data_IF_815778488861
#
_entry.id   IF_815778488861
#
_cell.length_a   1.000
_cell.length_b   1.000
_cell.length_c   1.000
_cell.angle_alpha   90.00
_cell.angle_beta   90.00
_cell.angle_gamma   90.00
#
_symmetry.space_group_name_H-M   'P 1'
#
loop_
_entity.id
_entity.type
_entity.pdbx_description
1 polymer ?
#
# COMPACT_ATOMS: atom_id res chain seq x y z
N UNK A 1 -18.50 -13.37 2.12
CA UNK A 1 -19.29 -13.69 1.69
C UNK A 1 -19.82 -12.44 2.77
N UNK A 2 -21.66 -12.59 2.65
CA UNK A 2 -22.41 -11.92 2.99
C UNK A 2 -21.73 -11.94 4.97
N UNK A 3 -22.03 -10.90 5.25
CA UNK A 3 -21.98 -10.82 7.29
C UNK A 3 -22.34 -9.28 7.45
N UNK A 4 -22.94 -9.66 8.51
CA UNK A 4 -23.25 -8.09 9.56
C UNK A 4 -22.06 -7.04 9.76
N UNK A 5 -22.43 -6.05 9.28
CA UNK A 5 -21.29 -5.01 9.24
C UNK A 5 -20.56 -4.82 8.24
N UNK A 6 -20.72 -5.75 7.02
CA UNK A 6 -19.72 -6.19 5.94
C UNK A 6 -19.16 -4.54 5.35
N UNK A 7 -20.25 -3.84 5.16
CA UNK A 7 -19.79 -2.09 4.18
C UNK A 7 -19.02 -1.66 5.52
N UNK A 8 -19.21 -1.74 6.27
CA UNK A 8 -18.70 -0.70 7.57
C UNK A 8 -17.21 -1.37 7.63
N UNK A 9 -17.11 -2.58 7.29
CA UNK A 9 -15.92 -2.90 7.25
C UNK A 9 -14.74 -2.72 6.30
N UNK A 10 -15.17 -2.70 5.10
CA UNK A 10 -14.94 -2.06 3.91
C UNK A 10 -14.81 -0.62 4.15
N UNK A 11 -15.64 0.33 4.84
CA UNK A 11 -15.15 1.24 5.15
C UNK A 11 -13.72 1.62 5.73
N UNK A 12 -13.76 1.13 7.25
CA UNK A 12 -13.06 1.56 8.11
C UNK A 12 -11.57 0.66 7.16
N UNK A 13 -11.40 -0.46 6.61
CA UNK A 13 -9.51 -0.85 6.43
C UNK A 13 -9.48 0.08 4.79
N UNK A 14 -10.63 0.74 4.37
CA UNK A 14 -10.30 1.60 2.82
C UNK A 14 -9.75 3.02 3.40
N UNK A 15 -10.75 3.57 4.65
CA UNK A 15 -10.63 4.76 4.87
C UNK A 15 -9.52 5.18 5.42
N UNK A 16 -8.48 4.13 6.16
CA UNK A 16 -7.28 4.03 6.81
C UNK A 16 -6.23 3.86 5.31
N UNK A 17 -6.15 3.11 4.36
CA UNK A 17 -5.36 3.42 3.34
C UNK A 17 -5.21 4.72 2.84
N UNK A 18 -6.45 5.05 2.42
CA UNK A 18 -6.45 6.58 1.64
C UNK A 18 -6.12 7.59 2.70
N UNK A 19 -6.45 7.77 4.50
CA UNK A 19 -5.90 8.19 5.20
C UNK A 19 -3.87 8.29 4.90
N UNK A 20 -3.24 6.98 4.94
CA UNK A 20 -2.12 6.88 5.10
C UNK A 20 -1.59 7.77 3.92
N UNK A 21 -2.37 7.21 2.97
CA UNK A 21 -1.87 8.24 1.61
C UNK A 21 -1.72 9.59 1.11
N UNK A 22 -3.04 10.19 1.98
CA UNK A 22 -3.00 11.52 1.96
C UNK A 22 -2.00 12.35 3.22
N UNK A 23 -1.82 11.25 4.15
CA UNK A 23 -0.39 11.85 5.03
C UNK A 23 0.84 12.12 4.73
N UNK A 24 1.04 10.68 3.26
CA UNK A 24 2.38 10.98 2.80
C UNK A 24 2.55 11.98 1.72
N UNK A 25 1.22 11.68 0.58
CA UNK A 25 1.23 13.12 -0.07
C UNK A 25 1.25 14.75 0.53
N UNK A 26 1.02 14.98 1.92
CA UNK A 26 1.01 16.05 2.61
C UNK A 26 2.48 15.94 3.44
N UNK A 27 3.33 15.44 3.57
CA UNK A 27 4.48 15.24 4.00
C UNK A 27 4.47 15.30 5.65
N UNK A 28 3.42 14.49 6.24
CA UNK A 28 3.04 14.12 7.45
C UNK A 28 3.83 13.59 7.81
N UNK A 29 4.24 12.09 7.17
CA UNK A 29 4.59 11.00 8.05
C UNK A 29 5.86 10.69 6.57
N UNK A 30 7.00 9.50 6.49
CA UNK A 30 7.98 8.85 6.27
C UNK A 30 7.06 7.74 5.86
N UNK A 31 6.51 6.83 6.64
CA UNK A 31 6.10 5.94 6.45
C UNK A 31 4.51 5.43 7.34
N UNK A 32 3.25 5.22 6.30
CA UNK A 32 2.12 4.80 6.29
C UNK A 32 1.71 3.50 6.61
N UNK A 33 1.32 3.31 8.11
CA UNK A 33 1.04 1.44 8.00
C UNK A 33 -0.20 1.15 8.60
N UNK A 34 -1.15 0.71 7.72
CA UNK A 34 -2.64 0.36 7.84
C UNK A 34 -2.68 -1.19 7.46
N UNK A 35 -2.56 -2.14 8.54
CA UNK A 35 -2.38 -3.38 8.38
C UNK A 35 -3.65 -4.12 8.55
N UNK A 36 -4.72 -3.56 8.74
CA UNK A 36 -6.23 -3.84 8.22
C UNK A 36 -6.34 -3.57 6.77
N UNK A 37 -5.67 -2.94 6.01
CA UNK A 37 -5.84 -2.52 4.43
C UNK A 37 -5.08 -3.84 3.87
N UNK A 38 -4.80 -3.80 2.31
CA UNK A 38 -3.78 -4.54 1.40
C UNK A 38 -4.83 -6.00 1.32
N UNK A 39 -6.46 -5.52 0.80
CA UNK A 39 -6.84 -6.34 -0.08
C UNK A 39 -7.10 -6.04 -1.22
N UNK A 40 -6.07 -7.30 -2.29
CA UNK A 40 -5.79 -7.25 -3.36
C UNK A 40 -6.37 -7.47 -4.58
N UNK A 41 -7.63 -8.67 -4.14
CA UNK A 41 -7.79 -9.45 -5.26
C UNK A 41 -9.88 -8.55 -5.61
N UNK A 42 -10.08 -7.57 -5.24
CA UNK A 42 -11.19 -6.56 -5.58
C UNK A 42 -10.84 -6.23 -6.80
N UNK A 43 -12.05 -6.39 -7.68
CA UNK A 43 -11.97 -5.56 -8.61
C UNK A 43 -12.88 -4.46 -8.79
N UNK A 44 -12.61 -3.60 -9.86
CA UNK A 44 -13.60 -2.53 -10.56
C UNK A 44 -15.07 -3.09 -9.69
N UNK A 45 -15.82 -4.44 -10.41
CA UNK A 45 -17.64 -4.34 -10.51
C UNK A 45 -17.36 -5.59 -9.69
N UNK A 46 -16.76 -6.58 -9.22
CA UNK A 46 -17.18 -7.87 -8.68
C UNK A 46 -16.02 -8.05 -6.98
N UNK A 47 -16.90 -8.40 -6.09
CA UNK A 47 -15.15 -9.01 -5.08
C UNK A 47 -15.11 -10.25 -5.49
N UNK A 48 -13.90 -10.59 -5.00
CA UNK A 48 -12.74 -11.55 -5.37
C UNK A 48 -11.69 -12.04 -4.51
N UNK A 49 -11.56 -13.67 -3.95
CA UNK A 49 -10.55 -13.50 -3.04
C UNK A 49 -10.88 -12.98 -1.43
N UNK A 50 -11.89 -12.72 -0.69
CA UNK A 50 -12.29 -12.35 0.13
C UNK A 50 -12.22 -10.82 0.36
N UNK A 51 -11.64 -10.20 -1.23
CA UNK A 51 -11.53 -8.67 -1.17
C UNK A 51 -12.75 -8.34 -1.59
N UNK A 52 -13.16 -7.18 -0.92
CA UNK A 52 -14.67 -6.35 -1.46
C UNK A 52 -14.70 -4.83 -1.87
N UNK A 53 -13.76 -4.19 -1.19
CA UNK A 53 -13.28 -3.11 -2.18
C UNK A 53 -11.80 -2.65 -2.06
N UNK A 54 -11.02 -2.41 -3.18
CA UNK A 54 -9.64 -2.67 -3.46
C UNK A 54 -8.70 -1.00 -2.65
N UNK A 55 -8.29 -0.88 -1.48
CA UNK A 55 -8.84 0.60 -0.87
C UNK A 55 -6.95 0.52 -1.87
N UNK A 56 -5.94 -0.50 -1.68
CA UNK A 56 -4.75 -0.38 -2.66
C UNK A 56 -4.80 0.52 -3.74
N UNK A 57 -5.74 0.04 -4.70
CA UNK A 57 -5.53 1.32 -5.65
C UNK A 57 -6.48 2.15 -5.38
N UNK A 58 -7.28 2.73 -4.62
CA UNK A 58 -7.72 3.92 -3.83
C UNK A 58 -6.98 4.58 -3.54
N UNK A 59 -5.99 4.09 -2.45
CA UNK A 59 -4.83 4.81 -1.84
C UNK A 59 -3.82 5.54 -2.85
N UNK A 60 -2.93 4.56 -3.98
CA UNK A 60 -2.40 4.59 -5.29
C UNK A 60 -2.97 5.99 -5.61
N UNK A 61 -4.64 5.78 -6.04
CA UNK A 61 -4.61 7.30 -6.95
C UNK A 61 -4.73 8.39 -6.21
N UNK A 62 -5.08 8.15 -4.93
CA UNK A 62 -4.55 9.42 -4.02
C UNK A 62 -3.08 10.08 -4.45
N UNK A 63 -2.23 8.86 -4.07
CA UNK A 63 -0.71 9.37 -4.03
C UNK A 63 -0.68 9.61 -5.79
N UNK A 64 -1.29 9.10 -6.60
CA UNK A 64 -0.79 9.57 -8.24
C UNK A 64 -1.20 11.35 -8.44
N UNK A 65 -1.74 11.82 -7.12
CA UNK A 65 -2.06 13.23 -7.36
C UNK A 65 -1.01 13.94 -6.98
N UNK A 66 0.60 13.54 -6.36
CA UNK A 66 1.37 14.12 -6.05
C UNK A 66 2.57 13.35 -6.85
N UNK A 67 2.48 11.97 -6.82
CA UNK A 67 3.95 11.39 -7.07
C UNK A 67 3.54 10.86 -8.64
N UNK A 68 4.53 11.14 -9.27
CA UNK A 68 4.67 10.62 -10.86
C UNK A 68 4.65 9.11 -11.20
N UNK A 69 5.37 8.84 -10.14
CA UNK A 69 5.55 7.33 -10.50
C UNK A 69 5.52 6.58 -8.69
N UNK A 70 4.34 5.26 -9.18
CA UNK A 70 4.49 4.86 -7.39
C UNK A 70 4.34 3.33 -7.40
N UNK A 71 5.48 2.81 -6.62
CA UNK A 71 5.69 1.34 -7.54
C UNK A 71 4.76 0.81 -6.02
N UNK A 72 4.17 -0.64 -6.40
CA UNK A 72 3.15 -1.39 -5.88
C UNK A 72 4.40 -2.50 -5.40
N UNK A 73 4.22 -2.94 -4.34
CA UNK A 73 5.66 -4.37 -4.11
C UNK A 73 4.40 -5.53 -3.55
N UNK A 74 3.88 -6.50 -3.65
CA UNK A 74 3.27 -7.11 -3.45
C UNK A 74 3.84 -8.90 -2.75
N UNK A 75 3.79 -8.98 -1.42
CA UNK A 75 4.56 -10.27 -1.03
C UNK A 75 3.62 -11.39 -0.29
N UNK A 76 2.51 -11.22 -1.01
CA UNK A 76 1.12 -11.83 -0.38
C UNK A 76 1.57 -13.34 -1.38
N UNK A 77 0.92 -14.54 -1.03
CA UNK A 77 1.32 -15.85 -1.47
C UNK A 77 0.49 -15.89 -3.01
N UNK A 78 -0.80 -15.08 -2.79
CA UNK A 78 -1.42 -14.93 -4.09
C UNK A 78 -1.22 -13.77 -4.69
N UNK A 79 -1.20 -14.40 -6.19
CA UNK A 79 -1.08 -13.14 -7.27
C UNK A 79 -1.90 -11.61 -7.27
N UNK A 80 -1.67 -10.64 -6.87
CA UNK A 80 -2.38 -9.21 -6.68
C UNK A 80 -2.62 -8.43 -8.23
N UNK A 81 -3.77 -9.05 -8.20
CA UNK A 81 -4.54 -9.34 -9.91
C UNK A 81 -5.26 -8.03 -9.80
N UNK A 82 -6.22 -8.12 -8.85
CA UNK A 82 -6.86 -6.92 -8.86
C UNK A 82 -6.13 -5.22 -9.14
N UNK A 83 -4.89 -5.07 -8.09
CA UNK A 83 -4.17 -4.19 -8.69
C UNK A 83 -3.27 -4.11 -9.97
N UNK A 84 -3.08 -4.84 -10.08
CA UNK A 84 -2.40 -4.96 -11.25
C UNK A 84 -3.17 -5.04 -12.75
N UNK A 85 -4.48 -5.70 -12.45
CA UNK A 85 -5.81 -5.48 -13.76
C UNK A 85 -5.93 -3.30 -13.42
N UNK A 86 -6.20 -3.11 -12.20
CA UNK A 86 -6.38 -1.95 -12.49
C UNK A 86 -5.29 -0.72 -13.27
N UNK A 87 -4.26 -1.38 -13.10
CA UNK A 87 -3.02 -0.35 -13.39
C UNK A 87 -2.42 -1.09 -14.99
N UNK A 88 -2.75 -2.04 -15.51
CA UNK A 88 -2.34 -2.67 -16.56
C UNK A 88 -2.05 -2.51 -17.83
N UNK A 89 -2.78 -0.80 -18.05
CA UNK A 89 -2.34 0.27 -19.13
C UNK A 89 -1.95 1.73 -18.87
N UNK A 90 -1.57 1.35 -17.60
CA UNK A 90 -0.62 2.93 -17.27
C UNK A 90 0.93 2.14 -16.65
N UNK A 91 1.99 3.28 -17.49
CA UNK A 91 3.51 3.50 -16.58
C UNK A 91 3.69 4.37 -15.58
N UNK A 92 2.71 5.07 -15.27
CA UNK A 92 2.73 5.91 -13.51
C UNK A 92 2.58 5.22 -12.46
N UNK A 93 2.21 3.48 -12.61
CA UNK A 93 2.29 2.76 -11.51
C UNK A 93 2.72 1.07 -11.95
N UNK A 94 4.14 0.66 -11.20
CA UNK A 94 4.39 -0.09 -11.81
C UNK A 94 4.11 -1.69 -10.71
N UNK A 95 3.49 -2.37 -10.90
CA UNK A 95 3.50 -3.64 -10.29
C UNK A 95 4.16 -4.49 -10.04
N UNK A 96 4.68 -5.12 -8.73
CA UNK A 96 5.47 -6.10 -8.57
C UNK A 96 5.04 -6.97 -7.83
N UNK A 97 4.89 -8.34 -8.30
CA UNK A 97 3.91 -9.43 -7.27
C UNK A 97 5.04 -10.77 -7.50
N UNK A 98 5.08 -11.06 -5.99
CA UNK A 98 6.13 -12.56 -5.79
C UNK A 98 4.93 -13.67 -5.49
N UNK A 99 4.56 -14.38 -6.13
CA UNK A 99 3.25 -15.68 -5.40
C UNK A 99 3.43 -16.77 -6.02
N UNK A 100 2.60 -17.67 -5.55
CA UNK A 100 2.40 -18.97 -6.22
C UNK A 100 1.98 -19.18 -7.33
N UNK A 101 2.04 -19.66 -8.40
CA UNK A 101 1.79 -20.40 -9.58
C UNK A 101 1.25 -21.39 -10.02
N UNK A 102 0.85 -21.76 -11.08
CA UNK A 102 0.08 -23.02 -11.35
C UNK A 102 -0.47 -24.22 -10.31
N UNK A 103 -0.97 -25.11 -10.81
CA UNK A 103 -2.20 -25.95 -10.67
C UNK A 103 -3.66 -25.46 -9.88
N UNK A 104 -4.03 -24.53 -10.62
CA UNK A 104 -5.10 -24.34 -10.28
C UNK A 104 -4.94 -22.82 -9.23
N UNK A 105 -3.43 -22.69 -8.72
CA UNK A 105 -3.38 -21.63 -7.23
C UNK A 105 -4.25 -20.69 -7.49
N UNK A 106 -4.87 -19.88 -6.35
CA UNK A 106 -5.81 -19.22 -6.90
C UNK A 106 -4.76 -17.64 -7.07
N UNK A 107 -5.55 -17.03 -7.74
CA UNK A 107 -6.32 -16.42 -8.49
C UNK A 107 -5.79 -16.80 -10.03
N UNK A 108 -5.04 -18.02 -10.56
CA UNK A 108 -4.96 -18.42 -11.50
C UNK A 108 -4.42 -17.64 -12.53
N UNK A 109 -3.59 -16.55 -12.23
CA UNK A 109 -2.75 -15.46 -12.99
C UNK A 109 -1.17 -15.04 -12.59
N UNK A 110 -0.39 -14.87 -13.62
CA UNK A 110 0.21 -14.08 -12.81
C UNK A 110 1.53 -14.68 -13.30
N UNK A 111 1.12 -15.33 -14.59
CA UNK A 111 2.82 -15.63 -15.00
C UNK A 111 3.23 -14.80 -15.57
N UNK A 112 4.90 -14.95 -16.04
CA UNK A 112 6.16 -13.96 -15.87
C UNK A 112 5.70 -13.29 -17.49
N UNK A 113 5.26 -13.80 -17.99
CA UNK A 113 4.32 -13.26 -19.30
C UNK A 113 3.04 -11.85 -19.43
N UNK A 114 2.85 -12.01 -18.43
CA UNK A 114 1.78 -11.15 -18.24
C UNK A 114 3.17 -9.86 -17.89
N UNK A 115 2.74 -8.72 -18.68
CA UNK A 115 3.34 -7.71 -18.67
C UNK A 115 3.30 -6.56 -18.81
N UNK A 116 1.82 -6.94 -18.49
CA UNK A 116 1.09 -5.27 -18.77
C UNK A 116 0.70 -5.27 -20.22
N UNK A 117 0.21 -4.12 -20.62
CA UNK A 117 -0.42 -3.80 -22.08
C UNK A 117 -0.39 -2.20 -22.58
N UNK A 118 -0.41 -1.37 -23.84
CA UNK A 118 -0.42 -0.28 -23.83
C UNK A 118 0.79 0.40 -23.69
N UNK A 119 0.65 1.42 -23.19
CA UNK A 119 1.88 2.14 -22.11
C UNK A 119 1.84 1.75 -20.91
N UNK A 120 1.10 0.77 -20.17
CA UNK A 120 2.03 -0.15 -19.13
C UNK A 120 2.15 -1.27 -19.53
N UNK A 121 2.99 -1.65 -20.63
CA UNK A 121 3.57 -2.55 -21.34
C UNK A 121 5.42 -2.44 -20.40
N UNK A 122 5.85 -3.56 -20.08
CA UNK A 122 6.48 -3.89 -19.11
C UNK A 122 6.67 -3.05 -17.83
N UNK A 123 5.80 -2.38 -17.34
CA UNK A 123 5.11 -2.20 -15.71
C UNK A 123 4.17 -2.91 -15.14
N UNK A 124 4.36 -4.17 -15.47
CA UNK A 124 3.82 -4.62 -14.70
C UNK A 124 4.79 -6.18 -14.62
N UNK A 125 4.76 -6.47 -13.57
CA UNK A 125 6.50 -7.92 -13.30
C UNK A 125 5.82 -9.08 -12.28
N UNK A 126 5.72 -10.25 -12.90
CA UNK A 126 5.14 -11.28 -12.25
C UNK A 126 6.57 -11.86 -11.85
N UNK A 127 6.24 -13.08 -10.59
CA UNK A 127 7.80 -13.70 -10.41
C UNK A 127 6.64 -14.94 -9.88
N UNK A 128 6.05 -15.99 -10.58
CA UNK A 128 5.63 -16.98 -10.39
C UNK A 128 6.45 -17.55 -9.69
N UNK A 129 6.00 -18.47 -8.64
CA UNK A 129 6.95 -19.27 -7.68
C UNK A 129 6.35 -20.70 -7.66
N UNK A 130 7.01 -21.59 -6.89
CA UNK A 130 6.28 -23.10 -6.64
C UNK A 130 6.18 -23.31 -5.16
N UNK A 131 5.84 -24.25 -4.68
CA UNK A 131 5.42 -24.59 -3.08
C UNK A 131 7.09 -24.82 -2.55
N UNK A 132 7.33 -24.45 -1.40
CA UNK A 132 8.20 -24.31 -0.35
C UNK A 132 9.39 -23.69 -0.55
N UNK A 133 9.28 -22.27 -1.17
CA UNK A 133 10.34 -21.31 -1.32
C UNK A 133 10.94 -21.60 0.39
N UNK A 134 12.24 -21.24 0.03
CA UNK A 134 12.63 -20.83 1.74
C UNK A 134 13.44 -19.70 1.74
N UNK A 135 13.53 -19.14 3.14
CA UNK A 135 13.73 -17.54 2.96
C UNK A 135 15.16 -17.07 1.95
N UNK A 136 16.22 -17.69 2.15
CA UNK A 136 17.38 -17.74 1.10
C UNK A 136 16.70 -17.62 -0.04
N UNK A 137 16.31 -18.63 -0.86
CA UNK A 137 15.99 -18.74 -1.95
C UNK A 137 14.73 -17.38 -2.28
N UNK A 138 13.95 -16.95 -1.36
CA UNK A 138 13.28 -15.73 -1.76
C UNK A 138 14.50 -14.57 -1.37
N UNK A 139 14.37 -14.61 -0.82
CA UNK A 139 15.54 -13.63 -0.43
C UNK A 139 17.01 -13.10 -1.90
N UNK A 140 17.43 -14.29 -2.27
CA UNK A 140 18.17 -14.19 -3.43
C UNK A 140 17.77 -13.76 -4.59
N UNK A 141 16.13 -13.92 -4.19
CA UNK A 141 15.50 -13.39 -6.21
C UNK A 141 15.05 -11.99 -5.55
N UNK A 142 14.00 -12.13 -4.62
CA UNK A 142 13.73 -10.64 -4.00
C UNK A 142 14.37 -9.13 -4.33
N UNK A 143 15.64 -9.18 -3.50
CA UNK A 143 16.24 -7.79 -3.38
C UNK A 143 17.33 -7.25 -4.35
N UNK A 144 17.78 -8.56 -5.87
CA UNK A 144 18.06 -8.28 -7.06
C UNK A 144 17.07 -7.75 -8.10
N UNK A 145 15.84 -8.68 -7.69
CA UNK A 145 14.37 -7.70 -8.88
C UNK A 145 14.31 -6.30 -8.24
N UNK A 146 14.34 -6.33 -7.02
CA UNK A 146 13.28 -5.23 -6.13
C UNK A 146 14.72 -3.94 -6.58
N UNK A 147 15.95 -4.11 -6.30
CA UNK A 147 17.05 -3.25 -6.40
C UNK A 147 16.68 -2.86 -8.02
N UNK A 148 17.11 -4.00 -9.13
CA UNK A 148 16.78 -3.27 -10.26
C UNK A 148 15.53 -2.61 -10.40
N UNK A 149 14.32 -2.82 -10.02
CA UNK A 149 12.68 -2.29 -10.60
C UNK A 149 12.93 -0.63 -10.02
N UNK A 150 14.00 -0.24 -8.76
CA UNK A 150 13.48 1.01 -8.27
C UNK A 150 14.68 1.44 -9.14
N UNK A 151 15.83 1.43 -9.29
CA UNK A 151 17.40 1.46 -10.57
C UNK A 151 16.38 2.38 -11.67
N UNK A 152 15.71 1.30 -12.36
CA UNK A 152 15.14 1.56 -13.58
C UNK A 152 13.25 2.35 -13.85
N UNK A 153 12.55 2.05 -12.57
CA UNK A 153 11.16 2.72 -12.82
C UNK A 153 11.45 3.95 -11.99
N UNK A 154 12.69 4.06 -10.85
CA UNK A 154 12.54 5.53 -9.73
C UNK A 154 11.64 5.83 -9.69
N UNK A 155 10.95 4.77 -8.41
CA UNK A 155 9.70 5.63 -8.07
C UNK A 155 9.82 6.89 -7.31
N UNK A 156 8.88 7.37 -6.88
CA UNK A 156 8.24 8.65 -6.02
C UNK A 156 7.73 8.30 -4.49
N UNK A 157 6.82 7.18 -4.68
CA UNK A 157 5.89 6.27 -3.44
C UNK A 157 6.26 5.05 -3.62
N UNK A 158 6.41 4.30 -2.60
CA UNK A 158 5.94 2.78 -2.25
C UNK A 158 4.79 2.62 -1.69
N UNK A 159 4.04 1.59 -2.22
CA UNK A 159 3.10 0.68 -1.42
C UNK A 159 3.59 -0.42 -1.34
N UNK A 160 3.37 -1.04 -0.44
CA UNK A 160 3.93 -2.43 0.26
C UNK A 160 3.03 -3.37 0.39
N UNK A 161 2.52 -4.15 0.21
CA UNK A 161 1.23 -5.11 0.74
C UNK A 161 2.20 -6.19 1.38
N UNK A 162 2.19 -6.54 2.93
CA UNK A 162 2.86 -7.71 3.23
C UNK A 162 1.75 -8.77 3.81
N UNK A 163 1.06 -9.40 3.06
CA UNK A 163 0.59 -10.50 2.85
C UNK A 163 1.02 -11.51 3.76
N UNK A 164 0.60 -12.00 5.01
CA UNK A 164 1.35 -12.88 5.91
C UNK A 164 0.93 -14.28 5.57
N UNK A 165 0.20 -14.83 4.55
CA UNK A 165 -0.06 -16.19 3.82
C UNK A 165 1.12 -16.85 3.03
N UNK A 166 2.13 -15.75 2.97
CA UNK A 166 3.71 -16.39 2.43
C UNK A 166 4.33 -16.99 3.49
N UNK A 167 3.94 -16.68 4.58
CA UNK A 167 4.58 -18.14 6.15
C UNK A 167 4.65 -19.14 5.75
N UNK A 168 5.86 -19.71 5.89
CA UNK A 168 5.14 -21.22 6.91
C UNK A 168 4.03 -21.52 7.83
N UNK A 169 3.69 -22.68 7.90
CA UNK A 169 2.42 -23.08 8.64
C UNK A 169 1.44 -22.73 8.03
N UNK A 170 1.23 -21.47 7.10
CA UNK A 170 -0.22 -20.44 7.08
C UNK A 170 -1.38 -21.94 6.64
N UNK A 171 -2.43 -21.54 6.81
CA UNK A 171 -3.57 -22.36 6.68
C UNK A 171 -4.02 -22.89 5.21
N UNK A 172 -4.16 -21.47 4.02
CA UNK A 172 -3.86 -21.77 2.79
C UNK A 172 -2.48 -21.90 2.00
N UNK A 173 -1.66 -20.84 2.60
CA UNK A 173 -0.57 -21.10 1.81
C UNK A 173 0.54 -22.10 2.27
N UNK A 174 1.84 -22.22 0.71
CA UNK A 174 2.46 -23.22 0.54
C UNK A 174 3.77 -23.07 0.06
N UNK A 175 4.15 -21.69 1.10
CA UNK A 175 5.60 -21.39 1.00
C UNK A 175 6.02 -21.55 2.21
N UNK A 176 7.11 -21.64 2.67
CA UNK A 176 7.98 -21.85 3.54
C UNK A 176 8.54 -20.63 4.09
N UNK A 177 8.39 -19.32 4.50
CA UNK A 177 8.51 -18.30 4.78
C UNK A 177 8.91 -18.17 6.40
N UNK A 178 10.05 -18.17 7.13
CA UNK A 178 9.83 -17.53 8.43
C UNK A 178 9.77 -15.95 8.27
N UNK A 179 9.61 -15.54 9.79
CA UNK A 179 8.71 -14.01 10.34
C UNK A 179 9.92 -13.39 9.90
N UNK A 180 11.50 -13.64 9.88
CA UNK A 180 12.40 -13.49 9.68
C UNK A 180 12.68 -12.99 8.16
N UNK A 181 12.37 -13.69 7.58
CA UNK A 181 13.01 -13.54 6.18
C UNK A 181 11.43 -13.05 5.39
N UNK A 182 10.32 -12.94 5.80
CA UNK A 182 9.33 -12.17 5.33
C UNK A 182 9.72 -10.87 5.80
N UNK A 183 10.05 -10.28 7.31
CA UNK A 183 10.32 -9.03 7.71
C UNK A 183 11.82 -8.60 6.84
N UNK A 184 12.89 -9.63 6.50
CA UNK A 184 13.78 -8.66 5.34
C UNK A 184 13.35 -8.00 4.13
N UNK A 185 12.24 -8.57 3.59
CA UNK A 185 11.67 -7.46 2.57
C UNK A 185 11.29 -6.73 2.96
N UNK A 186 10.46 -6.40 4.15
CA UNK A 186 10.09 -5.18 4.48
C UNK A 186 11.54 -4.01 5.17
N UNK A 187 11.81 -4.43 5.72
CA UNK A 187 13.20 -3.65 5.52
C UNK A 187 14.45 -3.35 4.51
N UNK A 188 14.78 -4.53 3.46
CA UNK A 188 15.22 -4.34 2.34
C UNK A 188 14.15 -2.83 1.50
N UNK A 189 12.85 -2.70 1.71
CA UNK A 189 11.82 -1.71 1.11
C UNK A 189 12.47 -0.34 1.36
N UNK A 190 11.97 -0.44 2.89
CA UNK A 190 11.91 0.67 3.75
C UNK A 190 13.94 1.31 3.92
N UNK A 191 14.98 -0.02 2.99
CA UNK A 191 15.96 0.86 3.04
C UNK A 191 16.45 2.01 1.95
N UNK A 192 15.26 2.03 1.02
CA UNK A 192 15.48 2.80 -0.11
C UNK A 192 14.86 4.52 0.12
N UNK A 193 14.61 4.67 1.51
CA UNK A 193 14.35 5.69 2.19
C UNK A 193 13.51 6.56 0.83
N UNK A 194 12.53 5.98 0.23
CA UNK A 194 10.99 6.88 -0.34
C UNK A 194 9.82 6.26 0.58
N UNK A 195 8.76 7.40 0.42
CA UNK A 195 7.74 7.34 1.09
C UNK A 195 6.83 6.28 0.89
N UNK A 196 6.29 5.34 2.04
CA UNK A 196 6.07 4.26 2.08
C UNK A 196 4.71 4.03 2.23
N UNK A 197 3.98 3.53 1.80
CA UNK A 197 2.31 2.42 2.45
C UNK A 197 2.68 1.33 2.59
N UNK A 198 2.46 1.03 4.26
CA UNK A 198 2.67 -0.23 4.15
C UNK A 198 1.60 -1.15 5.32
N UNK A 199 1.11 -2.11 4.25
CA UNK A 199 -0.39 -2.36 4.31
C UNK A 199 -0.74 -4.46 4.81
N UNK A 200 -1.47 -4.65 5.59
CA UNK A 200 -1.86 -6.37 5.62
C UNK A 200 -2.32 -6.62 4.21
N UNK A 201 -3.15 -7.73 4.41
CA UNK A 201 -3.14 -8.71 3.71
C UNK A 201 -3.76 -9.93 3.97
N UNK A 202 -3.53 -11.02 2.94
CA UNK A 202 -3.71 -12.52 3.54
C UNK A 202 -3.14 -12.48 4.65
N UNK A 203 -3.69 -14.03 5.51
CA UNK A 203 -3.10 -14.24 6.24
C UNK A 203 -3.59 -15.21 7.34
N UNK A 204 -3.93 -16.68 7.73
CA UNK A 204 -5.02 -17.14 7.56
C UNK A 204 -4.43 -18.40 9.36
N UNK A 205 -3.24 -18.24 9.62
CA UNK A 205 -2.85 -18.68 10.25
C UNK A 205 -2.53 -17.45 11.71
N UNK A 206 -3.63 -16.99 12.16
CA UNK A 206 -3.85 -15.69 12.90
C UNK A 206 -2.76 -15.57 13.61
N UNK A 207 -2.45 -16.18 14.76
CA UNK A 207 -1.69 -16.18 15.72
C UNK A 207 0.08 -15.76 14.99
N UNK A 208 0.06 -16.37 13.89
CA UNK A 208 1.52 -15.92 13.05
C UNK A 208 1.56 -14.74 12.59
N UNK A 209 0.09 -14.31 11.89
CA UNK A 209 0.13 -12.68 11.22
C UNK A 209 0.22 -12.13 12.70
N UNK A 210 -0.42 -12.41 13.07
CA UNK A 210 0.11 -10.89 14.99
C UNK A 210 1.37 -10.84 14.95
N UNK A 211 2.66 -12.00 15.15
CA UNK A 211 3.70 -11.82 15.19
C UNK A 211 4.51 -11.58 14.14
N UNK A 212 3.61 -11.52 12.94
CA UNK A 212 4.37 -11.33 11.26
C UNK A 212 4.45 -9.42 11.69
N UNK A 213 3.11 -9.07 11.35
CA UNK A 213 2.90 -7.55 11.50
C UNK A 213 3.46 -6.96 12.97
N UNK A 214 3.47 -7.55 13.83
CA UNK A 214 4.10 -7.22 15.21
C UNK A 214 6.02 -6.67 14.81
N UNK A 215 6.48 -7.73 14.51
CA UNK A 215 7.97 -7.79 13.73
C UNK A 215 8.25 -6.99 12.81
N UNK A 216 7.12 -6.92 11.73
CA UNK A 216 7.59 -5.61 10.54
C UNK A 216 7.17 -4.26 11.47
N UNK A 217 6.58 -4.02 12.21
CA UNK A 217 6.13 -2.53 12.53
C UNK A 217 7.34 -2.05 13.39
N UNK A 218 8.17 -3.54 14.37
CA UNK A 218 9.20 -2.83 15.05
C UNK A 218 10.28 -2.65 13.74
N UNK A 219 10.57 -3.52 12.64
CA UNK A 219 11.83 -2.96 11.67
C UNK A 219 10.92 -1.59 11.43
N UNK A 220 10.33 -1.10 11.32
CA UNK A 220 9.43 -0.30 10.13
C UNK A 220 10.02 1.18 11.23
N UNK A 221 10.01 1.30 12.71
CA UNK A 221 10.67 1.79 13.62
C UNK A 221 11.83 1.95 13.91
N UNK A 222 12.64 1.28 13.62
CA UNK A 222 13.59 0.80 14.56
C UNK A 222 14.53 0.49 15.44
N UNK A 223 13.44 -0.25 15.41
CA UNK A 223 13.34 -0.70 17.15
C UNK A 223 13.35 -2.03 17.45
N UNK A 224 14.46 -2.47 18.34
CA UNK A 224 14.71 -4.35 18.90
C UNK A 224 13.78 -4.70 19.67
N UNK A 225 12.77 -5.67 19.71
CA UNK A 225 12.19 -5.72 20.21
C UNK A 225 11.90 -7.40 20.93
N UNK A 226 12.22 -7.73 22.08
CA UNK A 226 12.19 -8.93 22.76
C UNK A 226 11.55 -10.01 21.69
N UNK A 227 12.17 -11.44 22.44
CA UNK A 227 11.85 -12.34 21.83
C UNK A 227 10.60 -12.87 22.31
N UNK A 228 10.66 -12.30 24.00
CA UNK A 228 9.44 -13.13 24.21
C UNK A 228 8.28 -12.06 24.42
N UNK A 229 7.10 -12.63 23.88
CA UNK A 229 6.16 -12.18 23.98
C UNK A 229 5.39 -11.60 24.89
N UNK A 230 5.41 -9.99 25.51
CA UNK A 230 4.48 -9.42 26.40
C UNK A 230 3.25 -10.41 26.62
N UNK A 231 2.79 -10.04 28.29
CA UNK A 231 1.50 -10.50 28.56
C UNK A 231 0.67 -9.71 28.20
N UNK A 232 -0.54 -10.21 27.34
CA UNK A 232 -1.76 -9.56 27.17
C UNK A 232 -3.07 -10.23 27.05
N UNK A 233 -4.01 -9.84 26.50
CA UNK A 233 -5.14 -10.19 26.91
C UNK A 233 -5.51 -11.58 25.89
N UNK A 234 -4.61 -11.54 24.73
CA UNK A 234 -4.34 -12.88 24.09
C UNK A 234 -3.38 -13.36 24.18
N UNK A 235 -2.60 -13.27 25.02
CA UNK A 235 -1.10 -14.21 25.63
C UNK A 235 -1.39 -15.53 25.16
N UNK A 236 -2.32 -16.56 26.06
CA UNK A 236 -2.75 -17.66 25.55
C UNK A 236 -2.83 -17.82 24.06
N UNK A 237 -3.21 -17.50 23.53
CA UNK A 237 -3.00 -17.36 21.88
C UNK A 237 -1.82 -18.45 20.83
N UNK A 238 -0.94 -17.62 21.77
CA UNK A 238 0.82 -18.02 21.64
C UNK A 238 1.23 -19.00 22.39
N UNK A 239 0.28 -19.95 23.09
CA UNK A 239 0.74 -21.19 23.67
C UNK A 239 1.38 -22.37 22.37
N UNK A 240 2.38 -23.13 22.91
CA UNK A 240 3.26 -22.98 24.16
C UNK A 240 4.54 -22.57 24.16
N UNK A 241 5.13 -22.09 23.03
CA UNK A 241 6.77 -21.31 23.04
C UNK A 241 6.50 -19.83 23.68
N UNK A 242 4.99 -18.99 23.20
CA UNK A 242 4.86 -17.47 23.93
C UNK A 242 6.10 -16.44 23.41
N UNK A 243 6.47 -16.72 22.42
CA UNK A 243 7.74 -16.34 21.66
C UNK A 243 7.21 -15.38 20.04
N UNK A 244 7.99 -14.43 19.83
CA UNK A 244 7.40 -13.70 18.57
C UNK A 244 8.10 -14.10 17.60
N UNK A 245 9.24 -14.76 17.54
CA UNK A 245 9.62 -15.97 16.17
C UNK A 245 9.71 -17.86 16.57
N UNK A 246 8.64 -18.30 16.48
CA UNK A 246 8.39 -19.43 16.61
C UNK A 246 8.83 -20.23 15.37
N UNK A 247 9.28 -21.78 15.43
CA UNK A 247 9.72 -22.32 14.11
C UNK A 247 8.27 -22.34 13.39
N UNK A 248 8.18 -21.61 12.38
CA UNK A 248 6.99 -22.19 11.25
C UNK A 248 7.49 -22.88 10.45
N UNK A 249 8.56 -23.03 9.88
CA UNK A 249 8.95 -24.37 8.79
C UNK A 249 8.15 -25.63 8.94
N UNK A 250 7.62 -25.35 7.47
CA UNK A 250 6.98 -26.98 7.08
C UNK A 250 8.07 -27.69 6.64
N UNK A 251 7.83 -29.12 7.15
CA UNK A 251 8.91 -30.00 6.26
C UNK A 251 8.38 -30.60 5.08
N UNK A 252 7.96 -29.19 4.22
CA UNK A 252 8.00 -29.37 2.81
C UNK A 252 9.47 -29.23 1.86
N UNK A 253 9.22 -29.74 1.06
CA UNK A 253 10.83 -29.67 -0.02
C UNK A 253 10.42 -28.37 -0.72
N UNK A 254 11.22 -27.61 -0.89
CA UNK A 254 11.48 -26.95 -1.63
C UNK A 254 11.54 -27.09 -3.35
N UNK A 255 10.20 -26.48 -4.14
CA UNK A 255 9.91 -27.05 -5.38
C UNK A 255 11.09 -26.11 -6.03
N UNK A 256 11.03 -24.73 -6.00
CA UNK A 256 11.91 -23.90 -6.24
C UNK A 256 13.71 -24.11 -6.55
N UNK A 257 14.14 -25.40 -7.49
CA UNK A 257 14.82 -25.57 -8.21
C UNK A 257 16.12 -24.15 -8.44
N UNK A 258 17.50 -23.94 -7.91
CA UNK A 258 17.77 -23.06 -8.53
C UNK A 258 18.03 -22.71 -10.06
N UNK A 259 18.05 -23.62 -10.88
CA UNK A 259 17.87 -23.59 -12.16
C UNK A 259 16.17 -22.66 -12.34
N UNK A 260 15.36 -23.46 -11.85
CA UNK A 260 14.18 -22.43 -12.19
C UNK A 260 14.08 -20.86 -11.69
N UNK A 261 14.70 -20.42 -10.44
CA UNK A 261 14.79 -19.46 -9.93
C UNK A 261 15.37 -18.35 -10.65
N UNK A 262 17.07 -18.88 -11.53
CA UNK A 262 17.67 -18.01 -12.01
C UNK A 262 17.22 -18.22 -13.56
N UNK A 263 15.75 -18.87 -14.23
CA UNK A 263 15.35 -18.49 -14.98
C UNK A 263 14.44 -17.16 -15.43
N UNK A 264 13.45 -17.65 -14.14
CA UNK A 264 13.01 -16.45 -13.76
C UNK A 264 13.45 -14.99 -13.79
N UNK A 265 14.51 -14.92 -12.81
CA UNK A 265 15.09 -13.74 -12.70
C UNK A 265 15.70 -13.84 -14.24
N UNK A 266 16.44 -14.09 -14.50
CA UNK A 266 16.63 -13.94 -16.30
C UNK A 266 15.70 -13.11 -16.88
N UNK A 267 14.70 -14.00 -17.33
CA UNK A 267 13.23 -13.53 -17.98
C UNK A 267 13.01 -11.95 -17.15
N UNK A 268 12.83 -12.03 -15.97
CA UNK A 268 12.21 -10.67 -15.26
C UNK A 268 13.71 -10.01 -15.83
N UNK A 269 14.65 -9.63 -15.67
CA UNK A 269 15.78 -8.68 -15.79
C UNK A 269 16.26 -8.15 -17.46
N UNK A 270 15.09 -9.37 -18.23
CA UNK A 270 15.15 -8.95 -19.72
C UNK A 270 13.68 -7.97 -19.43
N UNK A 271 12.92 -8.24 -19.03
CA UNK A 271 11.52 -7.39 -19.10
C UNK A 271 12.21 -6.04 -18.68
N UNK A 272 12.95 -5.98 -17.63
CA UNK A 272 13.24 -4.59 -17.03
C UNK A 272 14.13 -3.82 -18.07
N UNK A 273 14.81 -4.31 -18.78
CA UNK A 273 15.96 -4.21 -19.09
C UNK A 273 14.76 -3.01 -20.65
N UNK A 274 13.72 -3.45 -21.15
CA UNK A 274 12.55 -2.84 -21.55
C UNK A 274 12.39 -1.71 -21.34
N UNK A 275 11.88 -1.39 -20.18
CA UNK A 275 11.82 -0.26 -19.26
C UNK A 275 12.14 1.36 -20.12
N UNK A 276 11.58 1.97 -20.53
CA UNK A 276 12.37 3.08 -21.11
C UNK A 276 12.53 4.28 -19.75
N UNK A 277 14.12 4.34 -19.78
CA UNK A 277 14.12 5.11 -18.75
C UNK A 277 13.43 6.07 -18.16
N UNK A 278 12.75 6.20 -17.30
CA UNK A 278 11.66 7.00 -16.47
C UNK A 278 10.64 7.90 -17.61
N UNK A 279 9.90 7.43 -17.89
CA UNK A 279 8.88 8.14 -19.04
C UNK A 279 8.82 9.62 -18.08
N UNK A 280 8.57 10.31 -19.44
CA UNK A 280 7.73 12.08 -18.97
C UNK A 280 6.22 11.75 -18.95
N UNK A 281 6.03 12.42 -17.78
CA UNK A 281 4.88 12.10 -17.28
C UNK A 281 3.98 13.37 -18.00
N UNK A 282 2.97 13.47 -18.59
CA UNK A 282 2.44 14.54 -19.40
C UNK A 282 1.28 15.30 -17.93
N UNK A 283 1.21 16.56 -18.04
CA UNK A 283 0.52 17.34 -17.79
C UNK A 283 -0.89 16.89 -17.70
N UNK A 284 -1.34 16.18 -16.36
CA UNK A 284 -3.09 16.53 -16.20
C UNK A 284 -3.40 17.21 -14.92
N UNK A 285 -4.64 17.50 -15.22
CA UNK A 285 -5.02 18.16 -14.52
C UNK A 285 -5.36 17.36 -12.95
N UNK A 286 -5.28 17.93 -11.63
CA UNK A 286 -5.30 17.32 -10.43
C UNK A 286 -6.21 17.13 -9.80
N UNK A 287 -7.45 16.03 -9.46
CA UNK A 287 -8.42 16.61 -8.73
C UNK A 287 -7.83 17.00 -7.49
N UNK A 288 -9.20 17.74 -6.84
CA UNK A 288 -8.68 18.56 -5.49
C UNK A 288 -8.72 17.39 -4.38
N UNK A 289 -7.86 17.48 -3.15
CA UNK A 289 -7.91 17.26 -2.59
C UNK A 289 -9.16 16.25 -1.44
N UNK A 290 -9.43 15.14 -0.93
CA UNK A 290 -10.61 14.45 -0.61
C UNK A 290 -10.61 15.21 0.79
N UNK A 291 -9.27 15.23 1.59
CA UNK A 291 -9.53 15.33 3.26
C UNK A 291 -8.24 16.88 3.09
N UNK A 292 -8.86 17.86 3.29
CA UNK A 292 -8.26 19.01 4.16
C UNK A 292 -7.26 18.69 5.29
N UNK A 293 -6.12 18.96 5.33
CA UNK A 293 -5.22 18.91 5.88
C UNK A 293 -5.55 20.48 6.26
N UNK A 294 -6.32 21.32 6.95
CA UNK A 294 -6.20 22.32 7.46
C UNK A 294 -4.90 22.50 8.80
N UNK A 295 -3.63 22.83 8.26
CA UNK A 295 -2.82 23.17 9.35
C UNK A 295 -3.30 24.45 10.03
N UNK A 296 -3.51 24.09 10.99
CA UNK A 296 -3.68 24.86 12.05
C UNK A 296 -2.22 24.95 12.73
N UNK A 297 -2.03 25.23 12.01
CA UNK A 297 -0.48 26.16 12.16
C UNK A 297 -1.15 27.34 13.19
N UNK A 298 -0.85 27.44 14.85
CA UNK A 298 -1.01 28.36 15.82
C UNK A 298 0.02 29.59 15.12
N UNK A 299 -0.68 30.72 14.36
CA UNK A 299 -0.18 31.75 13.93
C UNK A 299 1.22 31.78 14.74
N UNK A 300 2.53 32.02 14.40
CA UNK A 300 3.86 32.32 15.23
C UNK A 300 3.90 33.89 15.82
N UNK A 301 2.85 34.07 17.21
CA UNK A 301 3.28 35.17 18.02
C UNK A 301 4.17 36.50 17.55
N UNK A 302 5.39 36.06 16.47
CA UNK A 302 5.88 36.72 16.07
C UNK A 302 6.03 37.19 14.35
N UNK A 303 4.89 36.93 13.74
CA UNK A 303 5.01 36.79 12.60
C UNK A 303 3.41 38.26 12.66
N UNK A 304 3.58 39.73 12.42
CA UNK A 304 3.48 40.93 12.67
C UNK A 304 2.27 40.65 10.91
N UNK A 305 1.41 40.05 10.59
CA UNK A 305 0.56 39.88 9.52
C UNK A 305 0.03 41.41 9.50
N UNK A 306 0.25 41.89 7.88
CA UNK A 306 -0.46 43.11 7.56
C UNK A 306 -1.92 43.77 7.90
N UNK A 307 -2.36 44.76 8.21
CA UNK A 307 -3.44 44.90 8.90
C UNK A 307 -5.26 45.20 7.86
N UNK A 308 -4.93 44.30 7.04
CA UNK A 308 -6.12 44.00 6.27
C UNK A 308 -7.06 43.35 6.28
N UNK A 309 -7.04 42.04 7.40
CA UNK A 309 -8.01 40.43 7.38
C UNK A 309 -8.56 40.67 9.02
N UNK A 310 -8.99 42.00 9.29
CA UNK A 310 -9.70 41.64 10.36
C UNK A 310 -11.50 42.28 9.64
N UNK A 311 -12.15 41.13 9.31
CA UNK A 311 -13.51 41.50 8.78
C UNK A 311 -14.29 41.22 10.46
N UNK A 312 -14.83 41.91 10.97
CA UNK A 312 -15.53 41.60 12.05
C UNK A 312 -16.52 40.70 11.57
N UNK A 313 -16.95 39.93 12.58
CA UNK A 313 -18.56 38.87 12.16
C UNK A 313 -19.83 40.09 12.31
N UNK A 314 -20.79 40.22 11.43
CA UNK A 314 -21.68 40.98 12.02
C UNK A 314 -22.85 40.20 11.89
N UNK A 315 -23.24 40.82 13.20
CA UNK A 315 -24.92 39.73 13.73
C UNK A 315 -25.98 39.94 12.56
N UNK A 316 -26.91 39.10 12.45
CA UNK A 316 -27.91 39.77 11.25
C UNK A 316 -29.22 40.12 11.34
N UNK A 317 -28.85 41.36 12.14
CA UNK A 317 -29.92 42.13 12.74
C UNK A 317 -29.75 43.83 13.34
N UNK A 318 -29.27 44.37 12.23
CA UNK A 318 -28.87 45.66 12.03
C UNK A 318 -29.57 46.20 11.14
N UNK A 319 -30.46 46.64 10.77
CA UNK A 319 -30.86 48.15 10.23
C UNK A 319 -29.61 48.87 10.51
N UNK A 320 -28.99 49.97 9.28
CA UNK A 320 -28.55 51.19 9.26
C UNK A 320 -28.66 51.64 7.93
N UNK A 321 -29.40 52.65 7.99
CA UNK A 321 -29.64 53.56 6.58
C UNK A 321 -28.27 53.78 6.26
N UNK A 322 -27.35 53.26 5.45
CA UNK A 322 -26.54 53.51 4.49
C UNK A 322 -26.66 54.35 3.12
N UNK A 323 -25.16 55.25 2.65
CA UNK A 323 -25.35 55.69 1.59
C UNK A 323 -25.79 55.25 -0.19
N UNK A 324 -26.26 54.23 0.53
CA UNK A 324 -27.16 53.56 -1.14
C UNK A 324 -28.62 53.33 -0.98
N UNK A 325 -29.48 54.02 0.33
CA UNK A 325 -30.85 54.30 0.26
C UNK A 325 -31.51 54.85 -0.76
N UNK A 326 -32.47 54.24 -1.21
CA UNK A 326 -32.72 54.40 -3.06
C UNK A 326 -34.47 55.11 -2.16
N UNK A 327 -34.81 54.87 -1.16
CA UNK A 327 -35.62 55.37 -0.79
C UNK A 327 -36.23 56.94 -0.58
N UNK A 328 -36.01 57.42 -2.15
CA UNK A 328 -36.22 58.96 -2.45
C UNK A 328 -38.04 59.32 -2.04
N UNK A 329 -38.21 60.13 -1.39
CA UNK A 329 -39.73 60.24 -1.56
C UNK A 329 -40.24 60.86 -2.48
N UNK A 330 -40.92 60.72 -3.42
CA UNK A 330 -41.31 61.82 -4.54
C UNK A 330 -41.70 62.96 -4.15
N UNK A 331 -41.38 64.14 -3.95
CA UNK A 331 -41.84 65.48 -4.63
C UNK A 331 -42.99 65.63 -5.10
N UNK A 332 -44.50 65.42 -4.81
CA UNK A 332 -45.34 65.98 -5.70
C UNK A 332 -45.72 67.29 -4.95
N UNK A 333 -45.52 68.63 -6.05
CA UNK A 333 -46.13 69.78 -6.17
C UNK A 333 -46.32 70.63 -7.86
N UNK A 334 -48.25 70.52 -7.54
CA UNK A 334 -48.19 71.37 -8.78
C UNK A 334 -48.60 71.13 -10.31
#
# INVERSE_FOLDING_TARGET
PVFPGLFEFCSRYTGASLQGATQLNNKICDIAINWAGGLHHAKKFEASGFCYVNDIVIGILELLKYHPRVLYIDIDIHHGDGVQEAFYLTDRVMTVSFHKYGNYFFPGTGDMYEVGAESGRYYCLNVPLRDGIDDQSYKHLFQPVINQVVDYYQPTCIVLQCGADSLGCDRLGCFNLSIRGHGECVEYVKSFNIPLLVLGGGGYTVRNVARCWTYETSLLVDEPISDELPYSEYFEYFAPDFTLHPDVSTRIENQNSRQYLDQIRQTIFENLKMLNHAPSVQIHDVPSDLLSYDRTDEPDPEERGSEENYSRPEAPNEFYDGDHDNDKESDVEI
#
